data_IF_553608985763
#
_entry.id   IF_553608985763
#
_cell.length_a   1.000
_cell.length_b   1.000
_cell.length_c   1.000
_cell.angle_alpha   90.00
_cell.angle_beta   90.00
_cell.angle_gamma   90.00
#
_symmetry.space_group_name_H-M   'P 1'
#
loop_
_entity.id
_entity.type
_entity.pdbx_description
1 polymer ?
#
# COMPACT_ATOMS: atom_id res chain seq x y z
N UNK A 1 27.77 -28.96 -36.05
CA UNK A 1 27.09 -28.25 -35.03
C UNK A 1 28.11 -28.36 -33.43
N UNK A 2 29.05 -27.27 -33.72
CA UNK A 2 29.81 -26.96 -32.33
C UNK A 2 29.33 -26.31 -31.36
N UNK A 3 28.78 -27.33 -30.03
CA UNK A 3 27.96 -26.46 -28.70
C UNK A 3 29.16 -26.01 -27.89
N UNK A 4 29.31 -24.90 -27.76
CA UNK A 4 30.26 -24.71 -27.30
C UNK A 4 29.44 -24.15 -25.80
N UNK A 5 30.22 -25.05 -24.86
CA UNK A 5 29.43 -25.19 -23.76
C UNK A 5 30.30 -23.76 -22.64
N UNK A 6 29.75 -22.52 -22.28
CA UNK A 6 30.92 -21.90 -21.32
C UNK A 6 31.15 -22.83 -19.84
N UNK A 7 32.09 -22.66 -19.81
CA UNK A 7 33.58 -22.95 -19.12
C UNK A 7 32.85 -22.29 -17.61
N UNK A 8 32.54 -22.64 -16.60
CA UNK A 8 31.82 -22.02 -15.17
C UNK A 8 30.59 -21.99 -15.28
N UNK A 9 30.06 -21.56 -13.93
CA UNK A 9 28.78 -21.39 -13.42
C UNK A 9 28.14 -20.02 -14.92
N UNK A 10 26.96 -20.49 -15.49
CA UNK A 10 26.73 -19.50 -15.90
C UNK A 10 25.05 -19.46 -15.42
N UNK A 11 24.44 -18.15 -15.58
CA UNK A 11 23.31 -17.52 -14.89
C UNK A 11 22.45 -16.46 -16.14
N UNK A 12 21.56 -17.41 -16.89
CA UNK A 12 20.90 -16.59 -18.45
C UNK A 12 20.27 -17.65 -18.79
N UNK A 13 19.54 -16.68 -20.29
CA UNK A 13 18.96 -17.41 -21.26
C UNK A 13 19.80 -17.72 -22.67
N UNK A 14 20.41 -18.86 -22.74
CA UNK A 14 20.75 -19.16 -24.05
C UNK A 14 19.34 -19.60 -25.21
N UNK A 15 19.07 -18.60 -25.97
CA UNK A 15 17.60 -18.86 -27.05
C UNK A 15 16.75 -19.90 -26.17
N UNK A 16 15.97 -21.15 -26.38
CA UNK A 16 14.91 -21.50 -25.70
C UNK A 16 15.34 -22.08 -24.37
N UNK A 17 16.49 -22.20 -23.46
CA UNK A 17 17.25 -22.12 -22.40
C UNK A 17 17.29 -21.49 -21.47
N UNK A 18 17.19 -21.96 -20.38
CA UNK A 18 17.85 -20.90 -19.17
C UNK A 18 18.53 -21.81 -18.58
N UNK A 19 20.00 -21.09 -18.05
CA UNK A 19 20.79 -21.59 -17.18
C UNK A 19 20.75 -20.73 -15.82
N UNK A 20 21.04 -21.98 -14.58
CA UNK A 20 21.19 -21.01 -13.73
C UNK A 20 22.12 -22.06 -12.84
N UNK A 21 22.78 -21.74 -11.63
CA UNK A 21 22.97 -22.61 -10.42
C UNK A 21 21.77 -22.87 -9.27
N UNK A 22 21.86 -24.21 -8.82
CA UNK A 22 20.94 -24.98 -7.83
C UNK A 22 22.03 -25.90 -7.33
N UNK A 23 21.69 -25.39 -6.28
CA UNK A 23 22.40 -26.40 -5.04
C UNK A 23 23.76 -26.64 -5.33
N UNK A 24 24.44 -25.68 -6.08
CA UNK A 24 26.10 -25.89 -6.33
C UNK A 24 26.44 -26.83 -7.54
N UNK A 25 24.73 -27.47 -8.37
CA UNK A 25 24.84 -27.78 -9.83
C UNK A 25 24.41 -26.83 -10.89
N UNK A 26 25.45 -26.87 -12.37
CA UNK A 26 24.58 -25.88 -13.61
C UNK A 26 23.69 -26.46 -13.87
N UNK A 27 22.18 -26.25 -13.96
CA UNK A 27 21.00 -26.52 -14.63
C UNK A 27 20.55 -25.72 -15.32
N UNK A 28 20.43 -26.62 -17.18
CA UNK A 28 19.89 -26.18 -17.81
C UNK A 28 18.65 -26.39 -18.25
N UNK A 29 17.60 -25.77 -18.18
CA UNK A 29 15.83 -26.08 -18.84
C UNK A 29 15.71 -25.94 -19.90
N UNK A 30 15.23 -26.00 -20.71
CA UNK A 30 13.86 -25.53 -21.77
C UNK A 30 12.98 -24.85 -21.20
N UNK A 31 13.09 -23.31 -21.69
CA UNK A 31 12.02 -22.71 -21.25
C UNK A 31 10.41 -23.10 -21.59
N UNK A 32 9.97 -23.29 -20.98
CA UNK A 32 8.38 -23.70 -21.03
C UNK A 32 7.65 -22.34 -21.72
N UNK A 33 7.67 -22.44 -23.18
CA UNK A 33 6.83 -20.88 -23.87
C UNK A 33 5.38 -21.13 -23.91
N UNK A 34 5.01 -22.16 -23.42
CA UNK A 34 3.28 -21.92 -23.60
C UNK A 34 3.22 -23.15 -22.11
N UNK A 35 3.26 -22.40 -20.90
CA UNK A 35 2.49 -23.00 -20.00
C UNK A 35 1.57 -23.04 -19.89
N UNK A 36 0.86 -24.35 -19.19
CA UNK A 36 -0.26 -24.91 -19.13
C UNK A 36 -0.86 -23.35 -17.91
N UNK A 37 -2.50 -23.12 -18.73
CA UNK A 37 -3.20 -22.40 -18.08
C UNK A 37 -4.46 -23.13 -17.57
N UNK A 38 -4.52 -24.06 -16.44
CA UNK A 38 -5.69 -24.55 -16.15
C UNK A 38 -6.42 -23.28 -15.68
N UNK A 39 -7.35 -23.66 -15.79
CA UNK A 39 -9.01 -22.81 -15.35
C UNK A 39 -9.31 -23.40 -13.70
N UNK A 40 -8.53 -24.00 -12.94
CA UNK A 40 -9.55 -24.22 -11.66
C UNK A 40 -10.27 -23.16 -10.91
N UNK A 41 -11.17 -23.51 -9.59
CA UNK A 41 -11.45 -23.01 -8.82
C UNK A 41 -10.88 -22.18 -8.25
N UNK A 42 -9.66 -22.78 -8.10
CA UNK A 42 -8.77 -22.08 -6.87
C UNK A 42 -7.82 -20.88 -7.78
N UNK A 43 -7.53 -21.58 -8.61
CA UNK A 43 -6.41 -20.61 -9.66
C UNK A 43 -7.41 -19.49 -9.70
N UNK A 44 -8.71 -19.56 -10.54
CA UNK A 44 -9.68 -18.54 -11.10
C UNK A 44 -10.20 -17.47 -9.69
N UNK A 45 -10.11 -18.10 -8.81
CA UNK A 45 -10.36 -17.41 -7.32
C UNK A 45 -9.35 -16.60 -6.89
N UNK A 46 -8.13 -17.08 -6.96
CA UNK A 46 -7.01 -16.05 -6.90
C UNK A 46 -6.90 -14.99 -8.18
N UNK A 47 -6.97 -15.15 -9.22
CA UNK A 47 -7.31 -14.38 -10.02
C UNK A 47 -7.78 -13.29 -10.17
N UNK A 48 -9.52 -13.27 -9.66
CA UNK A 48 -10.56 -12.47 -9.32
C UNK A 48 -10.06 -11.77 -8.15
N UNK A 49 -9.36 -11.80 -6.92
CA UNK A 49 -8.81 -11.15 -5.72
C UNK A 49 -7.76 -10.40 -6.67
N UNK A 50 -6.82 -11.26 -6.87
CA UNK A 50 -5.61 -10.14 -7.56
C UNK A 50 -6.13 -9.09 -8.30
N UNK A 51 -6.99 -8.51 -9.39
CA UNK A 51 -7.56 -7.70 -9.92
C UNK A 51 -7.72 -6.39 -8.86
N UNK A 52 -8.13 -6.56 -7.54
CA UNK A 52 -8.93 -5.69 -6.52
C UNK A 52 -7.15 -4.93 -5.98
N UNK A 53 -6.75 -6.43 -5.50
CA UNK A 53 -5.21 -5.44 -5.15
C UNK A 53 -4.10 -4.64 -5.85
N UNK A 54 -4.25 -5.45 -7.67
CA UNK A 54 -3.76 -4.71 -8.23
C UNK A 54 -3.84 -2.93 -8.66
N UNK A 55 -5.51 -3.00 -8.57
CA UNK A 55 -6.54 -1.63 -8.92
C UNK A 55 -5.93 -0.81 -7.92
N UNK A 56 -6.21 -1.39 -6.49
CA UNK A 56 -5.52 -0.27 -5.50
C UNK A 56 -4.25 -0.31 -5.22
N UNK A 57 -3.04 -1.25 -5.99
CA UNK A 57 -1.95 -0.94 -5.48
C UNK A 57 -1.54 0.21 -6.42
N UNK A 58 -2.22 0.06 -8.12
CA UNK A 58 -1.85 1.40 -8.81
C UNK A 58 -1.69 2.71 -8.26
N UNK A 59 -2.95 3.48 -7.28
CA UNK A 59 -3.47 4.27 -6.39
C UNK A 59 -2.31 4.51 -5.56
N UNK A 60 -2.26 3.57 -4.36
CA UNK A 60 -0.97 3.73 -3.80
C UNK A 60 0.29 3.46 -4.10
N UNK A 61 0.92 3.24 -5.22
CA UNK A 61 2.25 3.11 -5.32
C UNK A 61 3.42 3.96 -5.18
N UNK A 62 3.14 5.16 -4.90
CA UNK A 62 4.17 5.93 -4.63
C UNK A 62 4.32 5.74 -2.86
N UNK A 63 3.30 5.82 -2.68
CA UNK A 63 3.59 5.20 -1.18
C UNK A 63 4.41 3.59 -0.72
N UNK A 64 3.76 2.52 -1.27
CA UNK A 64 3.61 1.11 -1.04
C UNK A 64 5.57 0.68 -1.77
N UNK A 65 5.93 2.21 -2.69
CA UNK A 65 7.48 1.42 -3.01
C UNK A 65 8.48 1.66 -2.02
N UNK A 66 8.11 2.40 -0.89
CA UNK A 66 8.77 2.64 0.66
C UNK A 66 8.65 2.12 1.54
N UNK A 67 7.53 1.83 1.93
CA UNK A 67 6.78 1.62 3.05
C UNK A 67 7.35 0.10 3.77
N UNK A 68 7.80 -0.86 3.27
CA UNK A 68 8.08 -1.90 3.60
C UNK A 68 9.87 -2.05 3.84
N UNK A 69 10.08 -1.75 5.05
CA UNK A 69 11.51 -1.46 5.83
C UNK A 69 12.28 -3.19 5.48
N UNK A 70 11.60 -4.08 5.90
CA UNK A 70 12.28 -5.59 5.75
C UNK A 70 11.86 -6.48 4.90
N UNK A 71 12.52 -5.50 3.80
CA UNK A 71 11.82 -6.95 2.62
C UNK A 71 13.17 -7.68 2.60
N UNK A 72 12.99 -9.22 1.73
CA UNK A 72 13.82 -10.04 1.02
C UNK A 72 14.16 -9.48 -0.03
N UNK A 73 15.68 -9.63 0.20
CA UNK A 73 16.32 -8.94 -1.46
C UNK A 73 15.83 -8.99 -2.67
N UNK A 74 15.02 -10.20 -3.09
CA UNK A 74 14.64 -10.59 -3.88
C UNK A 74 13.13 -10.55 -4.48
N UNK A 75 12.82 -9.28 -3.38
CA UNK A 75 11.34 -9.22 -3.47
C UNK A 75 11.31 -7.25 -3.50
N UNK A 76 10.21 -7.09 -4.12
CA UNK A 76 9.99 -5.85 -4.81
C UNK A 76 9.17 -5.54 -3.58
N UNK A 77 8.64 -3.96 -3.02
CA UNK A 77 7.94 -3.60 -2.22
C UNK A 77 6.21 -3.93 -2.95
N UNK A 78 5.98 -4.07 -4.22
CA UNK A 78 4.75 -4.31 -4.64
C UNK A 78 4.61 -6.13 -4.86
N UNK A 79 5.64 -7.04 -4.75
CA UNK A 79 5.31 -8.07 -4.57
C UNK A 79 5.19 -8.35 -3.07
N UNK A 80 5.36 -7.76 -2.14
CA UNK A 80 5.15 -7.66 -0.82
C UNK A 80 3.78 -7.71 -0.14
N UNK A 81 3.35 -6.50 -0.95
CA UNK A 81 2.23 -5.62 -1.06
C UNK A 81 1.14 -6.61 -1.40
N UNK A 82 1.54 -7.06 -2.89
CA UNK A 82 0.28 -8.06 -3.23
C UNK A 82 0.24 -9.01 -2.52
N UNK A 83 1.50 -10.08 -1.84
CA UNK A 83 1.43 -11.31 -1.13
C UNK A 83 0.50 -11.03 0.05
N UNK A 84 1.19 -9.88 1.05
CA UNK A 84 0.17 -9.58 1.91
C UNK A 84 -0.92 -9.61 2.29
N UNK A 85 -1.69 -8.60 0.94
CA UNK A 85 -2.64 -8.07 0.45
C UNK A 85 -3.75 -9.67 0.11
N UNK A 86 -3.26 -10.27 -0.96
CA UNK A 86 -4.13 -11.43 -1.19
C UNK A 86 -4.50 -12.39 -0.15
N UNK A 87 -4.01 -12.91 0.49
CA UNK A 87 -4.34 -13.51 1.83
C UNK A 87 -5.38 -13.17 3.08
N UNK A 88 -5.01 -11.66 2.65
CA UNK A 88 -6.03 -10.93 3.71
C UNK A 88 -7.62 -10.49 3.03
N UNK A 89 -7.83 -10.14 2.00
CA UNK A 89 -8.74 -9.63 1.20
C UNK A 89 -9.46 -10.72 0.67
N UNK A 90 -10.95 -10.46 1.07
CA UNK A 90 -12.23 -11.42 0.42
C UNK A 90 -12.90 -10.48 -0.90
N UNK A 91 -12.03 -9.65 -0.93
CA UNK A 91 -12.91 -9.03 -2.48
C UNK A 91 -12.66 -9.34 -3.80
N UNK A 92 -13.37 -9.59 -4.32
CA UNK A 92 -13.08 -10.48 -5.90
C UNK A 92 -13.94 -9.59 -7.22
N UNK A 93 -13.06 -9.12 -7.80
CA UNK A 93 -13.58 -8.55 -9.29
C UNK A 93 -14.18 -9.74 -9.86
N UNK A 94 -15.23 -9.47 -11.03
CA UNK A 94 -15.55 -10.33 -12.00
C UNK A 94 -14.60 -9.91 -13.58
N UNK A 95 -15.05 -10.60 -14.31
CA UNK A 95 -14.38 -9.82 -15.78
C UNK A 95 -14.20 -8.92 -16.59
N UNK A 96 -15.31 -7.98 -16.14
CA UNK A 96 -16.09 -6.66 -16.67
C UNK A 96 -15.21 -5.64 -15.52
N UNK A 97 -15.47 -5.76 -13.54
CA UNK A 97 -14.90 -4.90 -13.12
C UNK A 97 -13.62 -5.15 -12.95
N UNK A 98 -12.50 -6.08 -13.22
CA UNK A 98 -11.34 -6.41 -13.34
C UNK A 98 -10.97 -4.95 -15.01
N UNK A 99 -11.69 -5.38 -15.96
CA UNK A 99 -11.29 -4.58 -17.31
C UNK A 99 -11.59 -3.44 -17.11
N UNK A 100 -12.36 -2.65 -16.63
CA UNK A 100 -12.90 -1.49 -15.95
C UNK A 100 -11.65 -0.80 -15.19
N UNK A 101 -11.29 -1.71 -14.22
CA UNK A 101 -9.78 -0.93 -13.45
C UNK A 101 -10.65 -0.67 -12.04
N UNK A 102 -11.59 -1.41 -11.83
CA UNK A 102 -12.63 -1.05 -11.02
C UNK A 102 -11.54 -1.21 -9.40
N UNK A 103 -11.74 -0.46 -7.82
CA UNK A 103 -11.23 -1.09 -7.08
C UNK A 103 -12.47 -0.98 -5.82
N UNK A 104 -12.59 -1.92 -4.92
CA UNK A 104 -12.87 -1.59 -3.74
C UNK A 104 -12.11 -1.55 -3.06
N UNK A 105 -12.21 -0.33 -2.03
CA UNK A 105 -11.60 -0.02 -0.74
C UNK A 105 -11.65 -1.18 0.21
N UNK A 106 -10.72 -1.67 1.18
CA UNK A 106 -10.74 -2.76 2.04
C UNK A 106 -9.57 -2.59 2.61
N UNK A 107 -9.50 -3.29 3.93
CA UNK A 107 -8.05 -2.98 4.63
C UNK A 107 -6.37 -3.15 4.28
N UNK A 108 -6.23 -2.68 3.47
CA UNK A 108 -4.97 -2.79 2.74
C UNK A 108 -3.75 -2.74 3.79
N UNK A 109 -2.72 -3.84 3.83
CA UNK A 109 -1.06 -3.47 4.58
C UNK A 109 -0.81 -3.06 3.32
N UNK A 110 -0.56 -1.48 3.80
CA UNK A 110 0.55 -0.72 2.65
C UNK A 110 1.96 -0.50 3.23
N UNK A 111 2.15 -0.59 4.82
CA UNK A 111 3.73 -0.51 5.03
C UNK A 111 3.68 -1.62 6.14
N UNK A 112 4.96 -1.70 6.51
CA UNK A 112 5.47 -2.66 7.12
C UNK A 112 7.23 -2.19 8.01
N UNK A 113 7.08 -1.65 9.53
CA UNK A 113 8.47 -1.45 9.97
C UNK A 113 8.54 -1.65 11.29
N UNK A 114 9.62 -1.19 11.53
CA UNK A 114 10.10 -1.27 13.12
C UNK A 114 9.57 -0.59 13.95
N UNK A 115 8.59 1.07 13.20
CA UNK A 115 7.94 1.92 14.28
C UNK A 115 7.11 1.36 15.19
N UNK A 116 6.82 1.79 16.53
CA UNK A 116 5.43 1.79 17.00
C UNK A 116 3.96 2.24 15.94
N UNK A 117 3.27 1.40 15.53
CA UNK A 117 2.16 1.11 14.97
C UNK A 117 0.80 2.24 15.78
N UNK A 118 0.41 2.96 14.94
CA UNK A 118 -0.43 3.84 15.10
C UNK A 118 -1.87 2.95 14.90
N UNK A 119 -2.08 2.67 16.27
CA UNK A 119 -3.78 1.77 16.01
C UNK A 119 -4.59 2.77 15.63
N UNK A 120 -5.55 2.16 15.26
CA UNK A 120 -7.02 2.85 14.81
C UNK A 120 -7.96 1.93 15.06
N UNK A 121 -8.64 2.42 15.85
CA UNK A 121 -10.28 2.08 16.05
C UNK A 121 -11.43 2.58 15.77
N UNK A 122 -12.49 1.54 14.80
CA UNK A 122 -14.05 2.43 14.75
C UNK A 122 -14.48 2.67 16.01
N UNK A 123 -14.91 4.02 16.18
CA UNK A 123 -15.95 4.50 17.34
C UNK A 123 -16.70 5.28 16.73
N UNK A 124 -17.97 4.79 16.11
CA UNK A 124 -19.40 4.79 15.21
C UNK A 124 -19.32 5.48 13.82
N UNK A 125 -19.19 6.33 13.71
CA UNK A 125 -18.79 6.83 12.24
C UNK A 125 -17.53 7.35 11.83
N UNK A 126 -16.31 7.11 12.83
CA UNK A 126 -15.18 8.25 12.92
C UNK A 126 -13.70 6.83 13.44
N UNK A 127 -12.94 6.85 12.79
CA UNK A 127 -11.71 6.47 12.86
C UNK A 127 -11.09 6.97 14.33
N UNK A 128 -10.90 6.24 15.23
CA UNK A 128 -9.66 6.98 16.25
C UNK A 128 -8.37 6.24 16.13
N UNK A 129 -7.27 7.08 16.34
CA UNK A 129 -6.04 6.60 16.28
C UNK A 129 -5.43 6.69 18.23
N UNK A 130 -4.16 5.99 18.33
CA UNK A 130 -4.18 6.01 19.00
C UNK A 130 -2.86 7.27 19.31
N UNK A 131 -3.18 8.04 18.59
CA UNK A 131 -2.04 9.51 18.74
C UNK A 131 -3.44 10.29 19.95
N UNK A 132 -1.96 10.54 21.01
CA UNK A 132 -2.96 11.07 22.40
C UNK A 132 -2.58 12.63 21.96
N UNK A 133 -3.67 13.82 22.83
CA UNK A 133 -3.43 15.11 22.77
C UNK A 133 -3.73 15.31 23.97
N UNK A 134 -3.73 16.71 24.93
CA UNK A 134 -3.69 16.95 25.93
C UNK A 134 -5.36 16.71 26.17
N UNK A 135 -5.76 16.45 27.48
CA UNK A 135 -7.59 16.66 27.68
C UNK A 135 -7.75 18.21 27.66
N UNK A 136 -8.85 18.14 27.23
CA UNK A 136 -9.78 18.87 26.45
C UNK A 136 -9.25 19.98 25.66
N UNK A 137 -8.01 19.41 24.91
CA UNK A 137 -7.79 20.26 23.90
C UNK A 137 -8.55 20.26 22.42
N UNK A 138 -8.76 21.12 22.03
CA UNK A 138 -9.43 21.14 20.91
C UNK A 138 -9.13 22.27 19.84
N UNK A 139 -8.74 21.88 18.22
CA UNK A 139 -8.56 21.91 17.56
C UNK A 139 -9.42 22.90 16.64
N UNK A 140 -9.25 23.92 16.55
CA UNK A 140 -9.95 25.19 16.13
C UNK A 140 -9.65 26.13 14.77
N UNK A 141 -9.66 27.15 14.07
CA UNK A 141 -9.55 27.75 13.38
C UNK A 141 -8.15 28.62 13.64
N UNK A 142 -7.73 29.46 14.57
CA UNK A 142 -6.49 29.25 15.24
C UNK A 142 -5.73 28.86 15.63
N UNK A 143 -6.13 27.25 15.99
CA UNK A 143 -5.12 26.43 16.01
C UNK A 143 -3.89 26.13 15.06
N UNK A 144 -2.54 26.16 15.25
CA UNK A 144 -1.82 26.41 14.48
C UNK A 144 -0.96 24.85 14.22
N UNK A 145 -0.04 24.38 13.04
CA UNK A 145 0.66 23.35 13.31
C UNK A 145 1.71 23.28 14.59
N UNK A 146 2.32 24.50 14.82
CA UNK A 146 3.34 24.89 16.17
C UNK A 146 2.28 23.96 17.31
N UNK A 147 1.06 24.29 17.59
CA UNK A 147 0.47 24.05 18.83
C UNK A 147 0.16 22.83 18.92
N UNK A 148 -0.33 21.64 17.94
CA UNK A 148 -0.93 20.62 17.49
C UNK A 148 0.88 19.85 17.87
N UNK A 149 2.08 20.29 16.87
CA UNK A 149 3.10 19.68 17.09
C UNK A 149 3.80 19.24 18.36
N UNK A 150 3.51 20.89 19.14
CA UNK A 150 3.63 20.40 20.79
C UNK A 150 2.77 19.64 21.56
N UNK A 151 1.82 19.81 21.31
CA UNK A 151 0.57 18.40 21.97
C UNK A 151 0.95 17.34 21.59
N UNK A 152 1.27 16.58 20.35
CA UNK A 152 1.36 15.30 19.93
C UNK A 152 2.93 14.82 20.53
N UNK A 153 3.86 16.07 20.49
CA UNK A 153 5.21 15.41 20.71
C UNK A 153 5.52 15.52 21.96
N UNK A 154 4.64 15.79 22.77
CA UNK A 154 4.64 16.23 24.23
C UNK A 154 3.46 14.98 25.14
N UNK A 155 2.79 14.63 23.94
CA UNK A 155 2.14 13.67 24.85
C UNK A 155 2.50 12.13 23.93
N UNK A 156 2.93 12.08 23.21
CA UNK A 156 3.48 10.81 22.39
C UNK A 156 4.73 10.48 22.99
N UNK A 157 5.46 9.66 23.54
CA UNK A 157 6.71 9.26 23.79
C UNK A 157 7.12 8.81 22.79
N UNK A 158 6.81 8.48 21.20
CA UNK A 158 7.66 8.23 20.04
C UNK A 158 7.62 8.92 19.35
N UNK A 159 7.05 9.76 19.04
CA UNK A 159 7.29 11.36 18.23
C UNK A 159 8.53 12.61 18.81
N UNK A 160 8.89 13.13 17.45
CA UNK A 160 10.10 14.16 17.68
C UNK A 160 9.25 15.12 16.68
N UNK A 161 10.16 16.43 16.83
CA UNK A 161 10.34 17.37 16.52
C UNK A 161 10.97 16.76 15.10
N UNK A 162 10.77 16.88 13.75
CA UNK A 162 10.94 16.49 12.86
C UNK A 162 10.89 15.30 11.93
N UNK A 163 9.89 14.79 12.99
CA UNK A 163 8.82 13.28 12.11
C UNK A 163 7.68 14.24 11.66
N UNK A 164 7.78 13.30 10.47
CA UNK A 164 6.41 13.67 9.22
C UNK A 164 5.45 12.27 9.43
N UNK A 165 4.35 13.34 9.68
CA UNK A 165 2.74 12.37 9.91
C UNK A 165 2.42 12.12 8.47
N UNK A 166 1.59 11.43 7.94
CA UNK A 166 1.47 10.96 6.84
C UNK A 166 -0.13 10.72 6.70
N UNK A 167 -1.24 10.69 6.84
CA UNK A 167 -2.38 10.24 6.85
C UNK A 167 -2.93 10.03 5.32
N UNK A 168 -2.84 8.75 4.30
CA UNK A 168 -3.41 7.85 3.48
C UNK A 168 -5.40 7.27 3.71
N UNK A 169 -5.79 8.38 3.31
CA UNK A 169 -7.40 8.64 3.09
C UNK A 169 -7.96 7.94 1.90
N UNK A 170 -8.04 6.39 1.96
CA UNK A 170 -8.41 5.64 0.50
C UNK A 170 -10.14 5.82 0.70
N UNK A 171 -11.04 6.34 -0.43
CA UNK A 171 -12.24 6.59 -0.16
C UNK A 171 -12.99 5.70 -1.53
N UNK A 172 -14.09 4.97 -1.03
CA UNK A 172 -15.04 4.79 -2.79
C UNK A 172 -15.57 5.64 -2.80
N UNK A 173 -15.77 6.00 -4.05
CA UNK A 173 -16.03 7.12 -4.85
C UNK A 173 -16.98 6.59 -5.84
N UNK A 174 -18.00 7.00 -6.10
CA UNK A 174 -19.15 7.24 -7.17
C UNK A 174 -18.64 7.99 -8.63
N UNK A 175 -18.21 7.40 -9.71
CA UNK A 175 -17.83 7.68 -10.23
C UNK A 175 -18.43 8.80 -11.39
N UNK A 176 -18.00 10.02 -11.65
CA UNK A 176 -19.18 11.27 -12.59
C UNK A 176 -19.37 10.60 -14.02
N UNK A 177 -19.53 9.71 -14.70
CA UNK A 177 -19.48 9.36 -15.98
C UNK A 177 -21.15 8.47 -16.08
N UNK A 178 -21.26 8.72 -17.19
CA UNK A 178 -23.01 7.94 -17.67
C UNK A 178 -23.16 7.21 -17.17
N UNK A 179 -24.37 6.57 -16.35
CA UNK A 179 -25.16 5.94 -16.05
C UNK A 179 -25.59 4.28 -16.15
N UNK A 180 -24.67 4.07 -17.19
CA UNK A 180 -24.55 2.69 -17.74
C UNK A 180 -23.76 2.17 -17.15
N UNK A 181 -22.72 2.02 -16.18
CA UNK A 181 -21.85 0.98 -15.56
C UNK A 181 -21.57 2.05 -14.02
N UNK A 182 -21.99 1.19 -13.14
CA UNK A 182 -21.86 1.37 -11.53
C UNK A 182 -20.35 0.29 -11.29
N UNK A 183 -19.50 0.61 -12.09
CA UNK A 183 -18.52 0.44 -11.39
C UNK A 183 -17.92 1.08 -9.93
N UNK A 184 -17.60 0.23 -8.41
CA UNK A 184 -16.86 0.99 -7.80
C UNK A 184 -15.36 1.63 -7.95
N UNK A 185 -14.70 2.59 -7.60
CA UNK A 185 -13.84 2.95 -8.05
C UNK A 185 -13.03 3.71 -6.48
N UNK A 186 -11.87 3.57 -6.23
CA UNK A 186 -11.01 4.66 -4.78
C UNK A 186 -10.63 5.72 -5.61
N UNK A 187 -10.46 6.60 -4.56
CA UNK A 187 -9.75 7.83 -4.97
C UNK A 187 -9.13 7.74 -3.28
N UNK A 188 -7.51 8.09 -3.68
CA UNK A 188 -7.03 8.61 -2.29
C UNK A 188 -6.57 10.19 -2.44
N UNK A 189 -7.00 10.50 -1.01
CA UNK A 189 -6.37 11.78 -0.32
C UNK A 189 -5.54 11.64 0.76
N UNK A 190 -4.47 12.64 0.29
CA UNK A 190 -3.36 12.47 1.36
C UNK A 190 -3.28 13.90 1.84
N UNK A 191 -3.14 13.58 3.28
CA UNK A 191 -2.42 14.95 3.96
C UNK A 191 -0.90 14.55 5.03
N UNK A 192 -0.01 15.59 4.59
CA UNK A 192 1.58 15.66 5.13
C UNK A 192 1.91 16.20 5.97
N UNK A 193 2.44 16.44 7.10
CA UNK A 193 3.05 17.27 7.99
C UNK A 193 4.25 17.29 8.43
N UNK A 194 5.07 18.25 8.94
CA UNK A 194 6.17 17.77 9.80
C UNK A 194 5.78 18.38 10.88
N UNK A 195 6.71 17.84 12.07
CA UNK A 195 6.07 17.88 13.58
C UNK A 195 7.01 19.27 13.96
N UNK A 196 6.48 20.53 13.75
CA UNK A 196 7.31 21.96 13.99
C UNK A 196 6.70 22.60 14.92
N UNK A 197 7.72 23.24 15.94
CA UNK A 197 6.88 23.32 17.02
C UNK A 197 6.68 25.21 17.09
N UNK A 198 8.12 25.82 16.31
CA UNK A 198 7.42 26.92 15.85
C UNK A 198 6.36 27.67 14.62
N UNK A 199 6.11 26.51 13.94
CA UNK A 199 4.87 26.72 13.03
C UNK A 199 3.38 27.69 13.35
N UNK A 200 3.42 28.54 12.32
CA UNK A 200 2.36 29.69 12.65
C UNK A 200 1.26 29.00 11.76
N UNK A 201 1.50 27.97 10.82
CA UNK A 201 0.70 27.62 9.74
C UNK A 201 -0.98 27.52 10.31
N UNK A 202 -1.88 27.51 10.08
CA UNK A 202 -3.21 27.66 10.29
C UNK A 202 -3.55 25.90 9.97
N UNK A 203 -3.94 25.30 11.34
CA UNK A 203 -3.78 23.36 10.77
C UNK A 203 -4.86 22.98 9.40
N UNK A 204 -6.03 23.71 9.96
CA UNK A 204 -6.74 23.13 8.79
C UNK A 204 -6.63 23.77 7.13
N UNK A 205 -5.40 24.58 7.41
CA UNK A 205 -4.54 23.89 5.78
C UNK A 205 -4.51 23.73 5.58
N UNK A 206 -3.73 22.56 6.40
CA UNK A 206 -2.82 21.35 5.95
C UNK A 206 -3.77 19.62 5.97
N UNK A 207 -4.78 19.82 6.67
CA UNK A 207 -5.54 18.63 6.80
C UNK A 207 -7.03 19.17 7.22
N UNK A 208 -7.83 18.38 6.39
CA UNK A 208 -9.60 18.76 5.81
C UNK A 208 -10.16 18.64 7.21
N UNK A 209 -10.99 19.01 8.18
CA UNK A 209 -12.09 19.55 8.77
C UNK A 209 -12.26 17.77 9.36
N UNK A 210 -12.95 17.87 8.10
CA UNK A 210 -13.61 16.59 7.99
C UNK A 210 -13.27 15.40 8.78
N UNK A 211 -11.93 15.40 8.40
CA UNK A 211 -11.11 14.01 8.75
C UNK A 211 -10.05 13.75 9.61
N UNK A 212 -9.74 14.90 10.50
CA UNK A 212 -8.77 15.51 11.52
C UNK A 212 -9.55 16.71 12.43
N UNK A 213 -9.87 15.54 13.70
CA UNK A 213 -10.72 16.24 14.90
C UNK A 213 -10.63 15.47 16.70
N UNK A 214 -10.18 16.59 17.10
CA UNK A 214 -9.79 15.72 18.71
C UNK A 214 -11.52 15.33 19.14
N UNK A 215 -11.15 14.17 19.90
CA UNK A 215 -12.50 13.40 20.80
C UNK A 215 -12.33 13.79 22.00
#
# INVERSE_FOLDING_TARGET
MITTFPLGSYKGRIENMVGYVRCGKQVFRSINNRPANPRTVAQMRQRTKLSNILSAYRILSSFVRESYETRPPSLTAYNVFVKNNLKATEVFLDKGEALAEACVVDAFNVSEGTLPTIETTASGDRLVTSLQLPAGFLINETTTLGKISSCLVGCNASLRYGDKISILYLMQVRPQREVNFYMPHAELKLYEFVLEGDSRIPFYTLVDERLFRVR
#
